data_IF_792480526611
#
_entry.id   IF_792480526611
#
_cell.length_a   1.000
_cell.length_b   1.000
_cell.length_c   1.000
_cell.angle_alpha   90.00
_cell.angle_beta   90.00
_cell.angle_gamma   90.00
#
_symmetry.space_group_name_H-M   'P 1'
#
loop_
_entity.id
_entity.type
_entity.pdbx_description
1 polymer ?
#
# COMPACT_ATOMS: atom_id res chain seq x y z
N UNK A 1 -17.43 21.13 -4.60
CA UNK A 1 -16.75 21.67 -5.13
C UNK A 1 -15.60 21.17 -6.38
N UNK A 2 -15.95 20.79 -7.19
CA UNK A 2 -15.04 19.97 -8.41
C UNK A 2 -13.89 20.53 -8.79
N UNK A 3 -13.01 19.64 -8.11
CA UNK A 3 -11.99 19.37 -8.87
C UNK A 3 -11.70 18.50 -10.45
N UNK A 4 -11.48 19.24 -11.07
CA UNK A 4 -10.78 18.64 -12.51
C UNK A 4 -9.10 17.75 -12.13
N UNK A 5 -9.19 17.03 -11.50
CA UNK A 5 -8.04 16.00 -11.85
C UNK A 5 -7.60 15.30 -13.04
N UNK A 6 -7.54 15.74 -13.98
CA UNK A 6 -7.61 15.06 -15.47
C UNK A 6 -6.06 14.30 -15.32
N UNK A 7 -5.07 14.88 -14.94
CA UNK A 7 -3.70 14.26 -15.50
C UNK A 7 -3.46 13.65 -14.17
N UNK A 8 -2.51 12.27 -14.43
CA UNK A 8 -2.11 11.33 -13.55
C UNK A 8 -1.03 12.14 -12.81
N UNK A 9 -0.62 11.60 -11.59
CA UNK A 9 0.59 12.07 -10.59
C UNK A 9 2.02 11.49 -10.77
N UNK A 10 2.97 11.79 -11.03
CA UNK A 10 4.37 11.66 -10.83
C UNK A 10 4.58 11.79 -9.83
N UNK A 11 5.04 10.98 -9.12
CA UNK A 11 6.50 11.34 -7.67
C UNK A 11 8.07 11.01 -8.26
N UNK A 12 8.93 11.32 -7.70
CA UNK A 12 10.15 11.32 -8.16
C UNK A 12 10.78 10.83 -6.69
N UNK A 13 11.20 9.46 -6.71
CA UNK A 13 11.52 8.18 -5.72
C UNK A 13 12.82 8.38 -5.91
N UNK A 14 13.85 7.76 -5.20
CA UNK A 14 15.26 7.71 -5.27
C UNK A 14 15.44 5.98 -5.38
N UNK A 15 14.39 4.83 -5.22
CA UNK A 15 14.88 3.89 -5.59
C UNK A 15 14.07 3.67 -6.58
N UNK A 16 12.68 3.69 -7.45
CA UNK A 16 11.92 3.38 -8.59
C UNK A 16 12.25 4.54 -9.63
N UNK A 17 13.05 5.83 -9.09
CA UNK A 17 13.38 7.02 -10.36
C UNK A 17 11.61 7.58 -10.22
N UNK A 18 11.25 7.58 -11.17
CA UNK A 18 9.74 7.80 -11.02
C UNK A 18 8.98 6.96 -10.51
N UNK A 19 7.29 7.10 -9.58
CA UNK A 19 6.66 6.75 -9.61
C UNK A 19 5.05 7.22 -10.34
N UNK A 20 4.53 6.44 -10.99
CA UNK A 20 3.38 6.80 -11.66
C UNK A 20 2.23 6.10 -11.13
N UNK A 21 0.99 7.52 -10.86
CA UNK A 21 0.06 6.83 -10.88
C UNK A 21 -1.00 7.61 -12.31
N UNK A 22 -1.49 6.37 -12.32
CA UNK A 22 -2.57 7.00 -13.82
C UNK A 22 -3.71 8.02 -13.72
N UNK A 23 -4.20 8.30 -14.45
CA UNK A 23 -5.53 9.05 -13.96
C UNK A 23 -6.65 8.12 -13.88
N UNK A 24 -6.88 6.99 -13.88
CA UNK A 24 -8.04 5.79 -13.62
C UNK A 24 -7.17 5.26 -12.34
N UNK A 25 -6.51 5.44 -11.72
CA UNK A 25 -6.22 5.27 -10.32
C UNK A 25 -6.11 6.81 -8.98
N UNK A 26 -7.54 7.47 -9.54
CA UNK A 26 -6.99 9.38 -8.71
C UNK A 26 -7.24 8.40 -7.48
N UNK A 27 -8.37 7.47 -7.56
CA UNK A 27 -8.57 7.22 -5.70
C UNK A 27 -7.01 6.91 -4.94
N UNK A 28 -6.22 6.54 -5.35
CA UNK A 28 -4.89 6.16 -5.01
C UNK A 28 -4.45 7.96 -4.82
N UNK A 29 -4.31 8.03 -5.34
CA UNK A 29 -3.94 10.00 -5.04
C UNK A 29 -5.15 10.72 -4.10
N UNK A 30 -6.46 9.98 -3.72
CA UNK A 30 -7.23 10.62 -2.93
C UNK A 30 -6.76 10.14 -1.55
N UNK A 31 -6.32 8.46 -1.53
CA UNK A 31 -5.77 7.96 -0.38
C UNK A 31 -4.74 8.46 0.07
N UNK A 32 -3.60 8.72 -0.71
CA UNK A 32 -2.63 9.15 -0.22
C UNK A 32 -2.50 10.51 0.35
N UNK A 33 -3.80 11.62 0.24
CA UNK A 33 -3.75 12.63 0.36
C UNK A 33 -4.62 12.35 2.27
N UNK A 34 -4.80 11.68 2.36
CA UNK A 34 -5.73 11.09 3.65
C UNK A 34 -4.54 11.47 4.94
N UNK A 35 -5.34 11.64 6.31
CA UNK A 35 -4.53 12.63 7.17
C UNK A 35 -4.02 10.98 7.81
N UNK A 36 -4.73 9.89 7.70
CA UNK A 36 -4.01 8.73 8.41
C UNK A 36 -2.73 7.86 7.32
N UNK A 37 -2.95 8.61 6.13
CA UNK A 37 -1.45 7.72 5.13
C UNK A 37 -0.01 9.07 5.07
N UNK A 38 -1.35 10.73 5.63
CA UNK A 38 0.15 11.66 5.47
C UNK A 38 0.82 11.52 6.86
N UNK A 39 0.87 10.83 7.63
CA UNK A 39 1.20 10.32 9.12
C UNK A 39 2.25 9.68 8.76
N UNK A 40 2.35 9.06 7.50
CA UNK A 40 3.86 8.15 7.14
C UNK A 40 4.53 8.56 7.62
N UNK A 41 4.60 9.74 7.42
CA UNK A 41 6.24 10.68 6.57
C UNK A 41 7.02 11.22 7.59
N UNK A 42 6.41 11.00 8.99
CA UNK A 42 7.09 11.15 9.85
C UNK A 42 7.21 10.10 10.98
N UNK A 43 7.33 8.59 10.31
CA UNK A 43 7.35 7.49 10.88
C UNK A 43 8.60 6.86 10.00
N UNK A 44 9.85 7.09 10.90
CA UNK A 44 10.58 5.97 10.04
C UNK A 44 10.90 4.84 9.85
N UNK A 45 10.95 4.19 8.69
CA UNK A 45 10.60 2.42 8.08
C UNK A 45 12.20 1.63 9.13
N UNK A 46 13.46 2.31 9.12
CA UNK A 46 14.14 1.34 10.39
C UNK A 46 14.44 1.76 11.54
N UNK A 47 13.22 2.66 12.30
CA UNK A 47 12.92 2.70 14.01
C UNK A 47 14.60 3.73 14.14
N UNK A 48 14.74 3.20 15.06
CA UNK A 48 16.43 4.33 15.67
C UNK A 48 17.50 3.65 14.87
N UNK A 49 18.05 2.77 13.75
CA UNK A 49 18.72 2.15 12.73
C UNK A 49 19.91 3.50 11.98
N UNK A 50 18.84 5.17 12.16
CA UNK A 50 19.51 5.95 11.82
C UNK A 50 20.47 6.10 12.26
N UNK A 51 20.51 6.02 13.78
CA UNK A 51 21.66 6.40 14.78
C UNK A 51 23.13 5.70 14.35
N UNK A 52 23.15 4.81 14.10
CA UNK A 52 24.10 3.69 13.55
C UNK A 52 24.47 4.30 11.94
N UNK A 53 23.70 4.67 10.94
CA UNK A 53 23.36 4.34 9.41
C UNK A 53 22.37 5.77 9.24
N UNK A 54 23.43 6.30 9.28
CA UNK A 54 23.49 8.02 8.82
C UNK A 54 22.19 7.92 7.67
N UNK A 55 22.08 7.51 6.89
CA UNK A 55 21.35 7.06 5.76
C UNK A 55 20.07 6.89 5.96
N UNK A 56 19.53 5.65 7.17
CA UNK A 56 18.43 5.13 7.31
C UNK A 56 17.50 6.09 7.84
N UNK A 57 16.92 7.60 6.86
CA UNK A 57 15.95 8.77 7.06
C UNK A 57 14.76 8.29 6.67
N UNK A 58 14.66 7.26 5.56
CA UNK A 58 13.56 7.05 4.69
C UNK A 58 12.24 6.58 5.57
N UNK A 59 11.11 7.21 5.44
CA UNK A 59 9.63 7.16 6.17
C UNK A 59 8.93 5.91 5.20
N UNK A 60 8.12 5.79 6.45
CA UNK A 60 6.99 4.54 5.57
C UNK A 60 5.97 5.30 4.80
N UNK A 61 6.31 6.45 4.47
CA UNK A 61 5.44 7.50 3.22
C UNK A 61 5.91 6.72 2.03
N UNK A 62 7.19 7.21 1.77
CA UNK A 62 8.04 6.64 0.78
C UNK A 62 7.53 5.09 0.72
N UNK A 63 8.06 3.73 1.34
CA UNK A 63 7.96 3.06 1.73
C UNK A 63 6.73 2.38 0.84
N UNK A 64 5.71 2.29 1.28
CA UNK A 64 4.60 2.57 0.72
C UNK A 64 4.06 3.16 -0.56
N UNK A 65 4.53 3.78 -0.95
CA UNK A 65 4.37 4.65 -2.61
C UNK A 65 5.63 3.75 -3.33
N UNK A 66 6.62 3.23 -2.41
CA UNK A 66 7.40 2.09 -3.43
C UNK A 66 6.42 0.89 -3.99
N UNK A 67 6.31 0.22 -2.37
CA UNK A 67 5.46 -1.01 -2.79
C UNK A 67 4.19 -1.14 -3.65
N UNK A 68 3.37 0.28 -3.57
CA UNK A 68 2.33 0.68 -4.05
C UNK A 68 3.02 0.59 -5.98
N UNK A 69 4.04 0.84 -6.67
CA UNK A 69 4.63 0.76 -7.25
C UNK A 69 4.98 -0.45 -8.06
N UNK A 70 5.74 -1.39 -7.03
CA UNK A 70 5.93 -2.68 -7.35
C UNK A 70 4.85 -3.66 -7.66
N UNK A 71 3.97 -3.76 -6.74
CA UNK A 71 2.67 -4.62 -7.11
C UNK A 71 2.17 -4.00 -8.85
N UNK A 72 2.24 -2.43 -8.55
CA UNK A 72 1.84 -2.35 -10.32
C UNK A 72 2.56 -3.26 -11.64
N UNK A 73 3.94 -3.00 -11.28
CA UNK A 73 4.58 -3.60 -11.92
C UNK A 73 4.91 -5.19 -12.06
N UNK A 74 4.40 -5.76 -10.66
CA UNK A 74 3.92 -7.17 -10.94
C UNK A 74 3.13 -7.24 -11.48
N UNK A 75 1.40 -6.56 -11.67
CA UNK A 75 0.55 -6.83 -12.32
C UNK A 75 0.95 -6.90 -13.73
N UNK A 76 1.69 -5.58 -14.29
CA UNK A 76 1.67 -5.38 -15.62
C UNK A 76 2.59 -6.77 -16.48
N UNK A 77 3.79 -7.41 -15.40
CA UNK A 77 4.62 -8.08 -15.94
C UNK A 77 3.70 -9.83 -16.07
N UNK A 78 2.73 -10.02 -15.00
CA UNK A 78 1.64 -11.13 -15.38
C UNK A 78 0.77 -10.71 -16.61
N UNK A 79 0.34 -10.05 -16.64
CA UNK A 79 -0.31 -9.14 -17.92
C UNK A 79 0.25 -9.60 -18.91
N UNK A 80 1.53 -8.87 -19.02
CA UNK A 80 2.17 -9.12 -20.48
C UNK A 80 2.92 -10.51 -20.77
N UNK A 81 3.06 -11.33 -19.38
CA UNK A 81 3.23 -13.16 -19.78
C UNK A 81 2.58 -13.89 -20.17
N UNK A 82 1.15 -13.66 -19.31
CA UNK A 82 0.15 -14.51 -19.62
C UNK A 82 -0.64 -14.33 -20.72
N UNK A 83 -1.11 -12.60 -20.95
CA UNK A 83 -1.90 -12.02 -21.97
C UNK A 83 -3.16 -12.18 -20.87
N UNK A 84 -4.19 -11.27 -21.81
CA UNK A 84 -5.46 -10.92 -21.06
C UNK A 84 -6.74 -11.96 -21.03
N UNK A 85 -6.54 -12.78 -22.04
CA UNK A 85 -7.22 -13.98 -22.01
C UNK A 85 -7.45 -15.21 -21.49
N UNK A 86 -6.12 -15.04 -20.66
CA UNK A 86 -5.88 -16.37 -19.24
C UNK A 86 -6.69 -15.69 -18.40
N UNK A 87 -7.18 -17.14 -16.86
CA UNK A 87 -7.96 -17.11 -16.16
C UNK A 87 -7.12 -16.01 -15.05
N UNK A 88 -5.79 -16.15 -15.17
CA UNK A 88 -4.91 -15.93 -13.97
C UNK A 88 -5.18 -14.25 -14.59
N UNK A 89 -4.58 -13.47 -15.78
CA UNK A 89 -5.12 -12.22 -16.17
C UNK A 89 -6.33 -11.80 -15.64
N UNK A 90 -7.31 -12.48 -15.91
CA UNK A 90 -8.92 -11.99 -15.69
C UNK A 90 -9.57 -11.62 -14.17
N UNK A 91 -8.93 -12.96 -13.41
CA UNK A 91 -8.83 -12.79 -11.87
C UNK A 91 -8.29 -11.72 -11.46
N UNK A 92 -6.99 -11.13 -12.12
CA UNK A 92 -6.31 -10.26 -11.45
C UNK A 92 -6.93 -8.89 -11.25
N UNK A 93 -7.22 -8.82 -13.09
CA UNK A 93 -7.91 -7.56 -13.64
C UNK A 93 -9.03 -7.02 -12.63
N UNK A 94 -9.88 -8.17 -12.27
CA UNK A 94 -10.95 -8.05 -11.09
C UNK A 94 -10.70 -7.55 -10.16
N UNK A 95 -9.77 -7.58 -9.56
CA UNK A 95 -9.10 -7.35 -8.45
C UNK A 95 -8.16 -6.10 -8.50
N UNK A 96 -7.25 -5.63 -8.99
CA UNK A 96 -6.33 -4.81 -9.74
C UNK A 96 -6.25 -3.45 -8.16
N UNK A 97 -7.78 -2.95 -8.51
CA UNK A 97 -7.45 -2.06 -7.77
C UNK A 97 -7.59 -2.27 -5.96
N UNK A 98 -8.65 -3.42 -5.84
CA UNK A 98 -8.27 -3.90 -4.69
C UNK A 98 -6.49 -3.90 -3.83
N UNK A 99 -5.81 -4.88 -5.11
CA UNK A 99 -4.57 -5.62 -4.96
C UNK A 99 -3.38 -3.85 -4.93
N UNK A 100 -3.84 -3.00 -5.42
CA UNK A 100 -3.06 -1.35 -5.44
C UNK A 100 -3.52 -0.62 -4.46
N UNK A 101 -4.73 -0.64 -3.54
CA UNK A 101 -4.96 -0.18 -2.30
C UNK A 101 -4.43 -1.00 -1.40
N UNK A 102 -4.51 -2.03 -1.32
CA UNK A 102 -4.11 -2.69 -0.35
C UNK A 102 -2.21 -3.14 0.30
N UNK A 103 -1.49 -2.56 -1.26
CA UNK A 103 -0.18 -2.55 -1.08
C UNK A 103 0.09 -1.08 -1.19
N UNK A 104 -0.77 0.27 -1.13
CA UNK A 104 -0.41 1.38 -0.89
C UNK A 104 -0.56 1.19 0.90
N UNK A 105 -1.83 0.72 1.43
CA UNK A 105 -2.34 1.01 2.63
C UNK A 105 -1.43 0.18 3.73
N UNK A 106 -0.67 -1.25 2.87
CA UNK A 106 -0.61 -2.14 4.27
C UNK A 106 0.09 -1.71 5.87
N UNK A 107 0.99 -0.23 5.74
CA UNK A 107 1.92 0.11 6.72
C UNK A 107 1.31 1.72 7.45
N UNK A 108 -0.53 1.46 6.81
CA UNK A 108 -0.73 2.70 7.48
C UNK A 108 -1.13 2.53 9.22
N UNK A 109 -1.03 1.27 9.39
CA UNK A 109 -1.35 1.12 11.18
C UNK A 109 -0.08 1.31 11.83
N UNK A 110 1.34 1.31 11.36
CA UNK A 110 2.16 1.85 11.50
C UNK A 110 2.35 3.14 12.88
N UNK A 111 3.13 2.56 13.87
CA UNK A 111 3.51 3.66 15.61
C UNK A 111 5.05 4.17 15.18
N UNK A 112 5.06 5.45 15.49
CA UNK A 112 6.57 6.04 15.82
C UNK A 112 7.11 4.59 16.62
N UNK A 113 8.49 4.32 16.22
CA UNK A 113 9.45 2.76 16.79
C UNK A 113 8.68 1.77 16.98
N UNK A 114 7.60 1.65 15.92
CA UNK A 114 6.93 0.49 15.89
C UNK A 114 6.94 -1.02 16.57
N UNK A 115 8.34 -1.61 15.88
CA UNK A 115 8.58 -2.93 15.99
C UNK A 115 9.20 -2.64 18.18
N UNK A 116 9.75 -1.77 18.03
CA UNK A 116 10.62 -1.57 19.59
C UNK A 116 9.29 -1.84 20.34
N UNK A 117 7.72 -0.64 19.80
CA UNK A 117 6.76 -0.10 20.86
C UNK A 117 6.06 -1.73 20.67
N UNK A 118 5.96 -2.41 19.75
CA UNK A 118 5.01 -3.74 19.70
C UNK A 118 5.60 -4.51 20.86
N UNK A 119 6.97 -4.62 20.70
CA UNK A 119 7.81 -6.10 22.00
C UNK A 119 7.38 -5.60 22.96
N UNK A 120 7.22 -4.05 23.53
CA UNK A 120 7.19 -3.75 24.80
C UNK A 120 5.48 -3.52 25.24
N UNK A 121 4.66 -3.34 24.48
CA UNK A 121 3.67 -2.68 24.69
C UNK A 121 2.08 -4.24 24.64
N UNK A 122 3.15 -5.09 24.41
CA UNK A 122 2.01 -6.59 24.63
C UNK A 122 1.07 -6.89 23.45
N UNK A 123 2.05 -6.68 21.96
CA UNK A 123 1.39 -7.24 21.04
C UNK A 123 0.41 -6.50 19.95
N UNK A 124 0.97 -4.97 20.48
CA UNK A 124 -0.03 -4.18 19.27
C UNK A 124 0.54 -4.66 18.20
N UNK A 125 -0.45 -5.24 16.93
CA UNK A 125 0.02 -6.06 15.71
C UNK A 125 -0.46 -4.47 14.96
N UNK A 126 0.75 -4.11 13.89
CA UNK A 126 0.36 -2.93 12.99
C UNK A 126 -0.61 -3.37 11.80
N UNK A 127 -0.26 -4.59 11.62
CA UNK A 127 -1.28 -5.41 10.46
C UNK A 127 -2.97 -5.06 10.98
N UNK A 128 -3.12 -5.29 12.72
CA UNK A 128 -4.44 -5.19 12.76
C UNK A 128 -5.13 -4.06 13.68
N UNK A 129 -4.19 -3.03 13.70
CA UNK A 129 -4.22 -1.53 13.13
C UNK A 129 -4.88 -0.80 11.91
N UNK A 130 -3.79 -1.35 11.08
CA UNK A 130 -4.15 -1.24 9.69
C UNK A 130 -5.93 -1.65 9.51
N UNK A 131 -5.85 -2.82 9.80
CA UNK A 131 -7.40 -3.33 9.56
C UNK A 131 -8.32 -2.38 9.71
N UNK A 132 -7.85 -1.73 11.44
CA UNK A 132 -8.94 -0.99 12.16
C UNK A 132 -9.05 0.34 11.59
N UNK A 133 -8.02 1.05 10.68
CA UNK A 133 -8.46 2.49 9.81
C UNK A 133 -9.34 2.30 9.42
N UNK A 134 -8.70 0.77 8.37
CA UNK A 134 -9.33 0.86 6.90
C UNK A 134 -10.69 0.25 7.28
N UNK A 135 -11.05 -0.18 8.59
CA UNK A 135 -12.78 -0.28 8.58
C UNK A 135 -13.29 0.59 9.34
N UNK A 136 -12.79 1.24 10.20
CA UNK A 136 -13.09 3.10 10.71
C UNK A 136 -14.08 3.73 10.18
N UNK A 137 -15.37 3.44 9.86
CA UNK A 137 -16.29 4.24 8.81
C UNK A 137 -15.39 6.00 9.29
N UNK A 138 -15.15 6.51 9.89
CA UNK A 138 -14.67 7.96 10.66
C UNK A 138 -13.67 8.21 9.49
N UNK A 139 -12.66 6.94 9.61
CA UNK A 139 -11.28 7.42 9.05
C UNK A 139 -11.53 8.06 7.27
N UNK A 140 -10.88 8.63 6.99
CA UNK A 140 -10.78 9.33 5.58
C UNK A 140 -10.28 8.00 4.49
N UNK A 141 -9.14 7.20 4.85
CA UNK A 141 -9.34 6.17 4.40
C UNK A 141 -10.55 5.12 3.66
N UNK A 142 -11.62 4.89 4.72
CA UNK A 142 -12.71 4.20 4.86
C UNK A 142 -13.77 5.10 3.66
N UNK A 143 -13.95 6.58 3.84
CA UNK A 143 -14.69 7.31 2.81
C UNK A 143 -14.01 7.03 1.28
N UNK A 144 -12.89 7.18 1.47
CA UNK A 144 -12.44 7.41 0.05
C UNK A 144 -12.75 6.35 -0.51
N UNK A 145 -12.49 4.78 0.19
CA UNK A 145 -12.38 3.55 -0.85
C UNK A 145 -14.15 3.37 -0.64
N UNK A 146 -14.65 3.82 -0.07
CA UNK A 146 -16.20 3.37 -0.35
C UNK A 146 -17.33 4.69 -1.64
N UNK A 147 -16.07 5.83 -1.63
CA UNK A 147 -16.58 7.07 -2.37
C UNK A 147 -16.08 6.29 -4.18
N UNK A 148 -14.85 5.51 -3.54
CA UNK A 148 -14.51 5.13 -5.33
C UNK A 148 -15.30 3.03 -5.55
N UNK A 149 -16.33 3.07 -4.77
CA UNK A 149 -16.79 1.67 -4.68
C UNK A 149 -15.76 0.34 -3.97
N UNK A 150 -14.56 1.15 -4.27
CA UNK A 150 -14.08 -0.09 -3.15
C UNK A 150 -14.81 -0.96 -1.97
N UNK A 151 -14.71 -2.16 -1.72
CA UNK A 151 -15.36 -2.77 -0.33
C UNK A 151 -14.04 -2.30 0.70
N UNK A 152 -14.29 -1.56 1.58
CA UNK A 152 -13.02 -1.87 2.84
C UNK A 152 -13.08 -2.94 3.02
N UNK A 153 -13.58 -3.95 3.19
CA UNK A 153 -13.17 -5.11 3.31
C UNK A 153 -12.29 -5.69 2.73
N UNK A 154 -12.36 -5.58 1.58
CA UNK A 154 -11.78 -6.43 0.58
C UNK A 154 -10.48 -6.26 0.84
N UNK A 155 -10.01 -4.71 0.92
CA UNK A 155 -8.76 -4.24 1.22
C UNK A 155 -7.99 -4.92 2.32
N UNK A 156 -8.75 -4.63 3.22
CA UNK A 156 -8.16 -5.95 4.96
C UNK A 156 -8.30 -6.69 5.15
N UNK A 157 -9.06 -7.33 3.83
CA UNK A 157 -8.88 -8.88 4.00
C UNK A 157 -7.47 -9.77 2.95
N UNK A 158 -7.00 -8.74 2.30
CA UNK A 158 -5.66 -8.54 1.42
C UNK A 158 -4.41 -8.27 2.40
N UNK A 159 -4.52 -7.43 3.82
CA UNK A 159 -3.99 -7.50 4.92
C UNK A 159 -4.22 -8.32 5.97
N UNK A 160 -5.04 -9.08 6.10
CA UNK A 160 -5.18 -10.10 7.28
C UNK A 160 -4.81 -11.60 6.22
N UNK A 161 -4.22 -11.53 4.97
CA UNK A 161 -4.52 -12.95 3.93
C UNK A 161 -5.32 -13.75 4.06
N UNK A 162 -6.85 -13.43 4.41
CA UNK A 162 -8.11 -13.95 4.29
C UNK A 162 -8.76 -13.95 2.95
N UNK A 163 -8.01 -12.89 2.07
CA UNK A 163 -8.57 -12.47 0.37
C UNK A 163 -8.87 -14.06 -0.45
N UNK A 164 -9.74 -14.04 -1.41
CA UNK A 164 -10.48 -15.39 -1.40
C UNK A 164 -9.38 -15.80 -2.68
N UNK A 165 -9.04 -14.83 -3.40
CA UNK A 165 -7.67 -15.24 -3.97
C UNK A 165 -6.61 -15.21 -3.87
N UNK A 166 -5.68 -16.13 -3.49
CA UNK A 166 -4.23 -16.76 -3.42
C UNK A 166 -3.36 -15.40 -4.10
N UNK A 167 -3.48 -15.12 -4.95
CA UNK A 167 -2.30 -14.35 -6.35
C UNK A 167 -2.56 -12.65 -5.37
N UNK A 168 -3.99 -12.33 -5.14
CA UNK A 168 -3.55 -11.15 -4.92
C UNK A 168 -3.58 -10.36 -3.60
N UNK A 169 -3.35 -11.72 -2.89
CA UNK A 169 -2.02 -12.04 -1.04
C UNK A 169 -1.05 -12.02 -1.35
N UNK A 170 -0.61 -12.73 -2.35
CA UNK A 170 1.04 -13.12 -2.34
C UNK A 170 1.44 -11.78 -3.38
N UNK A 171 1.07 -10.71 -3.71
CA UNK A 171 1.27 -9.91 -4.62
C UNK A 171 1.62 -8.61 -3.44
N UNK A 172 1.25 -8.99 -2.24
CA UNK A 172 1.24 -7.84 -1.09
C UNK A 172 2.30 -8.08 0.16
N UNK A 173 1.68 -9.44 0.35
CA UNK A 173 2.38 -10.68 1.29
C UNK A 173 2.51 -11.16 0.91
N UNK A 174 3.51 -12.08 1.20
CA UNK A 174 4.32 -13.25 0.40
C UNK A 174 5.53 -13.41 0.86
N UNK A 175 6.24 -15.00 0.37
CA UNK A 175 7.53 -14.53 0.13
C UNK A 175 8.84 -13.16 0.14
N UNK A 176 8.25 -13.41 -1.51
CA UNK A 176 8.36 -12.89 -3.13
C UNK A 176 7.39 -11.96 -3.20
N UNK A 177 7.02 -10.73 -2.00
CA UNK A 177 6.19 -9.34 -2.23
C UNK A 177 6.58 -8.62 -2.55
N UNK A 178 5.53 -7.54 -2.61
CA UNK A 178 6.12 -5.94 -3.25
C UNK A 178 6.43 -5.22 -2.17
N UNK A 179 6.54 -5.69 -1.14
CA UNK A 179 6.77 -4.65 0.43
C UNK A 179 8.10 -5.63 0.96
N UNK A 180 8.66 -6.96 0.84
CA UNK A 180 9.95 -6.96 0.81
C UNK A 180 10.54 -6.68 -0.28
N UNK A 181 10.33 -6.70 -1.32
CA UNK A 181 11.25 -6.27 -2.58
C UNK A 181 11.09 -4.69 -2.56
N UNK A 182 10.36 -3.86 -2.24
CA UNK A 182 10.54 -2.34 -1.65
C UNK A 182 11.96 -2.04 -1.21
N UNK A 183 11.88 -3.07 0.12
CA UNK A 183 12.36 -2.92 1.28
C UNK A 183 14.08 -3.53 1.41
N UNK A 184 14.39 -4.26 0.53
CA UNK A 184 15.33 -4.64 -0.13
C UNK A 184 16.19 -4.03 -1.02
N UNK A 185 15.70 -3.13 -1.37
CA UNK A 185 16.29 -2.24 -2.62
C UNK A 185 16.86 -0.98 -2.09
#
# INVERSE_FOLDING_TARGET
MNRIKMGGKVFRDPVHQLIRIAPSDEYILELIDTPEFQRLRRIRQLGVSWLTYHGAEHSRFSHSLGVFNFAQRIIQSLQQKYGSGSEIVRSLEQHERVVKAAALLHDVGHAPFSHLLEKVSGGMNHEARTVEIILDEQSQIHKVLKAYQLNPGDVASVIRKDFPVKLVVDIVSSQLDADRMDYLL
#
